data_IF_974316830799
#
_entry.id   IF_974316830799
#
_cell.length_a   1.000
_cell.length_b   1.000
_cell.length_c   1.000
_cell.angle_alpha   90.00
_cell.angle_beta   90.00
_cell.angle_gamma   90.00
#
_symmetry.space_group_name_H-M   'P 1'
#
loop_
_entity.id
_entity.type
_entity.pdbx_description
1 polymer ?
#
# COMPACT_ATOMS: atom_id res chain seq x y z
N UNK A 1 -5.72 17.33 -12.98
CA UNK A 1 -7.51 17.08 -12.58
C UNK A 1 -7.82 15.00 -12.68
N UNK A 2 -8.10 14.67 -11.81
CA UNK A 2 -8.97 13.68 -12.51
C UNK A 2 -9.21 12.93 -13.56
N UNK A 3 -9.03 12.35 -13.78
CA UNK A 3 -9.78 11.33 -15.23
C UNK A 3 -11.08 10.58 -14.83
N UNK A 4 -12.35 10.83 -15.51
CA UNK A 4 -13.04 10.21 -15.40
C UNK A 4 -13.44 8.57 -15.48
N UNK A 5 -13.64 8.73 -13.84
CA UNK A 5 -13.84 6.73 -13.77
C UNK A 5 -12.76 7.31 -12.47
N UNK A 6 -11.80 7.84 -12.90
CA UNK A 6 -10.52 7.56 -12.36
C UNK A 6 -10.52 6.59 -10.38
N UNK A 7 -11.35 7.78 -9.68
CA UNK A 7 -11.85 7.25 -8.43
C UNK A 7 -12.78 5.88 -7.81
N UNK A 8 -13.08 5.27 -9.43
CA UNK A 8 -13.89 4.19 -8.99
C UNK A 8 -13.28 2.42 -9.57
N UNK A 9 -11.84 2.87 -10.12
CA UNK A 9 -10.65 2.37 -10.37
C UNK A 9 -10.64 1.67 -9.12
N UNK A 10 -10.46 0.19 -8.93
CA UNK A 10 -9.79 -0.73 -7.87
C UNK A 10 -8.48 -0.15 -7.45
N UNK A 11 -8.19 0.21 -6.43
CA UNK A 11 -6.82 0.53 -5.75
C UNK A 11 -6.41 1.78 -6.37
N UNK A 12 -7.06 2.33 -7.18
CA UNK A 12 -6.91 3.91 -7.52
C UNK A 12 -6.85 5.38 -6.42
N UNK A 13 -7.44 4.95 -5.44
CA UNK A 13 -7.56 5.98 -4.63
C UNK A 13 -6.92 5.01 -3.09
N UNK A 14 -6.60 5.81 -2.38
CA UNK A 14 -6.37 5.49 -0.82
C UNK A 14 -6.19 6.42 -0.12
N UNK A 15 -6.17 5.80 1.22
CA UNK A 15 -6.34 6.63 2.85
C UNK A 15 -4.87 7.67 3.19
N UNK A 16 -5.14 8.79 3.97
CA UNK A 16 -4.21 8.76 4.19
C UNK A 16 -3.44 8.27 5.77
N UNK A 17 -3.63 6.95 5.97
CA UNK A 17 -3.10 5.71 6.63
C UNK A 17 -2.45 4.68 5.88
N UNK A 18 -2.92 4.69 4.46
CA UNK A 18 -2.64 3.81 3.79
C UNK A 18 -1.65 4.95 3.16
N UNK A 19 -1.72 6.16 2.83
CA UNK A 19 -0.42 7.45 2.34
C UNK A 19 0.63 6.89 3.16
N UNK A 20 0.55 7.15 4.01
CA UNK A 20 1.75 6.81 5.21
C UNK A 20 2.43 5.71 5.54
N UNK A 21 1.61 4.67 4.92
CA UNK A 21 2.00 2.95 5.44
C UNK A 21 3.17 2.44 4.36
N UNK A 22 2.25 3.13 2.75
CA UNK A 22 2.73 2.78 1.66
C UNK A 22 4.13 4.11 1.50
N UNK A 23 3.90 5.16 1.59
CA UNK A 23 5.03 6.21 0.64
C UNK A 23 5.28 6.72 2.30
N UNK A 24 5.47 6.72 3.20
CA UNK A 24 6.00 7.51 4.33
C UNK A 24 5.30 9.05 5.09
N UNK A 25 4.59 9.34 3.65
CA UNK A 25 3.56 10.61 3.97
C UNK A 25 2.75 10.82 5.12
N UNK A 26 3.18 11.86 5.61
CA UNK A 26 2.36 12.47 6.76
C UNK A 26 0.84 12.91 5.95
N UNK A 27 -0.15 12.97 7.37
CA UNK A 27 -1.66 13.50 7.22
C UNK A 27 -1.01 14.96 6.20
N UNK A 28 -0.16 15.98 7.22
CA UNK A 28 -0.05 17.23 6.78
C UNK A 28 0.43 17.36 5.58
N UNK A 29 1.48 16.47 4.83
CA UNK A 29 2.53 16.59 3.74
C UNK A 29 0.37 16.72 2.57
N UNK A 30 0.00 15.61 2.57
CA UNK A 30 -1.26 15.27 1.93
C UNK A 30 -2.32 16.34 2.26
N UNK A 31 -2.70 16.86 3.49
CA UNK A 31 -3.13 18.18 3.76
C UNK A 31 -2.70 19.73 2.84
N UNK A 32 -1.41 19.94 2.79
CA UNK A 32 -0.68 20.48 2.34
C UNK A 32 -1.15 20.54 0.85
N UNK A 33 -0.93 19.58 -0.28
CA UNK A 33 -1.30 19.32 -1.57
C UNK A 33 -2.39 19.25 -1.69
N UNK A 34 -3.86 19.20 -1.09
CA UNK A 34 -4.86 19.16 -0.89
C UNK A 34 -5.43 20.93 -1.45
N UNK A 35 -4.68 21.20 0.01
CA UNK A 35 -4.35 22.93 -0.11
C UNK A 35 -3.77 23.86 -1.42
N UNK A 36 -2.87 23.02 -1.80
CA UNK A 36 -2.32 23.73 -3.10
C UNK A 36 -2.83 23.13 -4.34
N UNK A 37 -4.30 22.38 -4.01
CA UNK A 37 -5.20 22.48 -5.41
C UNK A 37 -4.67 21.25 -6.18
N UNK A 38 -3.10 20.47 -5.84
CA UNK A 38 -2.29 19.31 -6.50
C UNK A 38 -3.18 17.90 -6.24
N UNK A 39 -3.53 17.71 -4.98
CA UNK A 39 -4.65 16.68 -4.80
C UNK A 39 -6.18 17.28 -4.43
N UNK A 40 -6.37 16.40 -5.28
CA UNK A 40 -8.30 16.24 -4.92
C UNK A 40 -8.02 15.22 -3.83
N UNK A 41 -9.12 15.15 -2.54
CA UNK A 41 -9.82 14.18 -1.77
C UNK A 41 -11.59 14.25 -1.82
N UNK A 42 -11.93 13.37 -1.39
CA UNK A 42 -12.87 12.54 -0.92
C UNK A 42 -12.59 12.53 0.92
N UNK A 43 -13.62 12.80 1.51
CA UNK A 43 -13.89 12.62 2.67
C UNK A 43 -14.68 10.93 3.33
N UNK A 44 -14.55 10.28 3.66
CA UNK A 44 -14.90 8.96 3.84
C UNK A 44 -14.82 9.16 5.66
N UNK A 45 -15.76 7.83 6.39
CA UNK A 45 -15.87 7.49 7.67
C UNK A 45 -16.23 5.84 7.82
N UNK A 46 -14.65 5.57 8.91
CA UNK A 46 -14.88 4.01 9.34
C UNK A 46 -15.53 4.06 10.13
N UNK A 47 -16.45 3.46 11.44
CA UNK A 47 -17.09 3.37 12.18
C UNK A 47 -16.70 4.70 13.23
N UNK A 48 -16.92 6.19 12.29
CA UNK A 48 -17.05 7.08 12.86
C UNK A 48 -15.68 8.05 12.88
N UNK A 49 -14.52 7.08 12.69
CA UNK A 49 -13.67 7.32 12.70
C UNK A 49 -13.03 8.55 10.94
N UNK A 50 -12.92 9.80 10.97
CA UNK A 50 -12.75 10.56 9.55
C UNK A 50 -11.14 9.97 9.09
N UNK A 51 -11.23 9.99 7.79
CA UNK A 51 -10.19 9.47 7.04
C UNK A 51 -10.09 10.36 5.38
N UNK A 52 -8.76 10.97 4.86
CA UNK A 52 -8.86 11.32 3.71
C UNK A 52 -8.84 10.48 2.49
N UNK A 53 -9.42 10.18 2.09
CA UNK A 53 -9.35 9.26 0.67
C UNK A 53 -8.60 10.52 -0.98
N UNK A 54 -7.46 10.00 -1.57
CA UNK A 54 -7.23 11.05 -2.46
C UNK A 54 -6.84 9.72 -3.22
N UNK A 55 -6.65 10.36 -4.65
CA UNK A 55 -6.30 9.44 -6.15
C UNK A 55 -4.06 9.42 -5.56
N UNK A 56 -4.10 7.83 -5.90
CA UNK A 56 -2.63 7.26 -5.54
C UNK A 56 -2.00 8.25 -6.64
N UNK A 57 -2.40 8.12 -8.32
CA UNK A 57 -1.52 9.04 -8.90
C UNK A 57 -1.16 10.39 -8.86
N UNK A 58 -1.90 11.61 -8.55
CA UNK A 58 -2.11 12.47 -7.93
C UNK A 58 -0.84 12.52 -6.71
N UNK A 59 -1.10 11.60 -5.62
CA UNK A 59 -0.25 11.72 -4.37
C UNK A 59 1.29 10.91 -5.22
N UNK A 60 1.50 10.22 -5.90
CA UNK A 60 2.69 9.80 -6.52
C UNK A 60 3.30 10.71 -7.16
N UNK A 61 2.39 11.65 -8.40
CA UNK A 61 3.18 12.93 -8.99
C UNK A 61 3.45 13.75 -7.65
N UNK A 62 2.52 14.18 -6.69
CA UNK A 62 3.07 15.28 -5.82
C UNK A 62 4.27 15.18 -5.12
N UNK A 63 4.47 13.60 -4.31
CA UNK A 63 5.41 13.00 -3.92
C UNK A 63 6.97 13.12 -4.77
N UNK A 64 6.95 12.89 -5.97
CA UNK A 64 7.57 12.65 -7.19
C UNK A 64 8.10 14.47 -7.23
N UNK A 65 7.08 15.54 -6.84
CA UNK A 65 7.18 16.80 -7.47
C UNK A 65 8.32 17.46 -5.89
N UNK A 66 7.57 17.36 -4.85
CA UNK A 66 8.12 17.69 -3.28
C UNK A 66 9.43 16.79 -2.97
N UNK A 67 9.61 15.48 -3.46
CA UNK A 67 10.58 14.62 -2.69
C UNK A 67 11.75 14.20 -3.73
N UNK A 68 11.62 14.05 -5.13
CA UNK A 68 11.65 13.93 -6.13
C UNK A 68 11.37 12.58 -6.38
N UNK A 69 11.56 11.95 -7.74
CA UNK A 69 11.54 10.84 -8.08
C UNK A 69 12.44 9.62 -8.08
N UNK A 70 13.23 9.78 -7.40
CA UNK A 70 14.47 8.40 -6.59
C UNK A 70 13.43 8.50 -5.24
N UNK A 71 13.30 9.15 -4.62
CA UNK A 71 12.19 9.08 -3.01
C UNK A 71 11.01 8.27 -3.41
N UNK A 72 10.47 8.23 -4.66
CA UNK A 72 9.34 8.00 -5.19
C UNK A 72 9.90 6.18 -4.89
N UNK A 73 10.61 5.88 -6.29
CA UNK A 73 10.95 4.58 -6.64
C UNK A 73 11.83 3.71 -5.80
N UNK A 74 12.30 4.36 -4.54
CA UNK A 74 13.06 3.38 -3.17
C UNK A 74 12.10 3.43 -2.12
N UNK A 75 10.68 4.24 -2.22
CA UNK A 75 10.10 3.94 -1.67
C UNK A 75 8.85 2.38 -1.96
N UNK A 76 8.49 2.85 -3.47
CA UNK A 76 7.89 1.39 -4.04
C UNK A 76 8.46 0.31 -3.68
N UNK A 77 10.32 0.58 -4.03
CA UNK A 77 10.76 -0.94 -3.94
C UNK A 77 11.14 -1.12 -2.30
N UNK A 78 11.08 -0.61 -1.44
CA UNK A 78 10.72 -0.67 -0.20
C UNK A 78 9.22 -1.65 -0.12
N UNK A 79 8.46 -1.16 -0.31
CA UNK A 79 7.27 -1.59 0.40
C UNK A 79 6.80 -2.98 -0.60
N UNK A 80 7.17 -3.00 -1.86
CA UNK A 80 7.10 -4.47 -2.48
C UNK A 80 8.38 -5.38 -1.87
N UNK A 81 9.79 -4.93 -1.57
CA UNK A 81 10.43 -5.83 -0.70
C UNK A 81 9.91 -6.10 0.82
N UNK A 82 9.01 -5.67 1.41
CA UNK A 82 8.07 -5.91 2.24
C UNK A 82 7.26 -7.01 2.30
N UNK A 83 6.66 -6.82 1.15
CA UNK A 83 5.52 -7.55 0.90
C UNK A 83 6.12 -9.12 -0.04
N UNK A 84 7.32 -9.40 -0.84
CA UNK A 84 7.81 -10.06 -0.92
C UNK A 84 8.71 -11.42 0.31
N UNK A 85 9.11 -10.17 1.42
CA UNK A 85 9.48 -10.90 2.45
C UNK A 85 8.85 -12.16 3.22
N UNK A 86 7.32 -10.79 3.54
CA UNK A 86 6.15 -11.49 4.25
C UNK A 86 5.52 -12.86 3.06
N UNK A 87 5.93 -12.71 1.91
CA UNK A 87 4.80 -13.68 1.12
C UNK A 87 6.28 -15.12 1.63
N UNK A 88 7.30 -14.84 1.51
CA UNK A 88 8.43 -15.83 1.28
C UNK A 88 8.43 -16.61 3.06
N UNK A 89 8.26 -15.80 4.17
CA UNK A 89 7.98 -16.23 4.99
C UNK A 89 6.70 -17.26 5.37
N UNK A 90 5.48 -16.89 4.73
CA UNK A 90 4.33 -17.77 4.95
C UNK A 90 4.27 -18.54 3.89
N UNK A 91 4.59 -18.78 2.78
CA UNK A 91 5.42 -19.84 1.96
C UNK A 91 6.36 -20.85 2.47
N UNK A 92 6.83 -20.64 3.41
CA UNK A 92 8.15 -21.59 4.29
C UNK A 92 7.71 -22.29 5.43
N UNK A 93 6.56 -21.44 5.91
CA UNK A 93 5.50 -22.41 7.18
C UNK A 93 4.75 -22.79 6.62
N UNK A 94 4.12 -22.75 5.36
CA UNK A 94 3.08 -23.69 4.69
C UNK A 94 3.86 -25.16 4.44
N UNK A 95 4.97 -24.98 3.44
CA UNK A 95 6.22 -25.67 3.41
C UNK A 95 6.69 -26.67 4.40
N UNK A 96 6.66 -26.31 5.50
CA UNK A 96 7.33 -27.00 6.96
C UNK A 96 6.21 -27.49 7.70
N UNK A 97 4.79 -26.99 7.32
CA UNK A 97 3.57 -28.14 7.43
C UNK A 97 3.22 -29.03 7.09
N UNK A 98 3.82 -29.06 4.77
CA UNK A 98 3.84 -30.16 4.27
C UNK A 98 4.38 -30.93 4.58
N UNK A 99 5.82 -30.67 5.22
CA UNK A 99 6.74 -31.66 5.00
C UNK A 99 6.66 -32.52 6.38
N UNK A 100 5.91 -32.04 7.46
CA UNK A 100 5.67 -32.67 8.46
C UNK A 100 4.71 -33.70 8.09
N UNK A 101 3.37 -33.33 7.82
CA UNK A 101 2.31 -34.02 7.11
C UNK A 101 3.20 -35.17 6.12
N UNK A 102 4.05 -35.14 5.09
CA UNK A 102 4.69 -35.76 4.25
C UNK A 102 5.26 -36.78 5.20
N UNK A 103 6.00 -36.62 5.87
CA UNK A 103 6.95 -37.33 7.09
C UNK A 103 5.86 -38.66 8.12
N UNK A 104 4.65 -37.55 8.39
CA UNK A 104 3.99 -38.94 8.98
C UNK A 104 3.15 -40.03 8.10
N UNK A 105 2.91 -39.22 6.83
CA UNK A 105 2.20 -40.60 5.93
C UNK A 105 3.30 -41.63 5.74
N UNK A 106 4.60 -41.05 5.32
CA UNK A 106 5.21 -41.95 5.22
C UNK A 106 5.67 -42.96 6.37
N UNK A 107 6.01 -42.63 7.54
CA UNK A 107 5.83 -43.11 8.62
C UNK A 107 5.27 -44.10 8.87
N UNK A 108 3.32 -43.77 8.15
CA UNK A 108 2.40 -44.59 8.96
C UNK A 108 2.29 -46.01 7.49
N UNK A 109 3.34 -46.02 6.32
CA UNK A 109 3.26 -46.71 5.16
C UNK A 109 4.42 -47.80 5.04
N UNK A 110 5.61 -47.43 6.17
CA UNK A 110 6.84 -48.05 6.36
C UNK A 110 6.29 -49.25 8.14
#
# INVERSE_FOLDING_TARGET
>A
MAEYGEWNRKGATLSDVTAKAEYGVSRDFIVKGIQTGKLEYREGSIWGNPYLRVLRSQLEKYIAEELGEDYLLRLKNQTELRRVKKEISDLKKRLEGLQQRKNELEASIL
#
